data_IF_481026836935
#
_entry.id   IF_481026836935
#
_cell.length_a   1.000
_cell.length_b   1.000
_cell.length_c   1.000
_cell.angle_alpha   90.00
_cell.angle_beta   90.00
_cell.angle_gamma   90.00
#
_symmetry.space_group_name_H-M   'P 1'
#
loop_
_entity.id
_entity.type
_entity.pdbx_description
1 polymer ?
#
# COMPACT_ATOMS: atom_id res chain seq x y z
N UNK A 1 -6.19 8.43 -18.01
CA UNK A 1 -5.43 8.15 -16.47
C UNK A 1 -6.27 7.31 -16.01
N UNK A 2 -5.57 6.05 -15.45
CA UNK A 2 -6.42 5.40 -14.80
C UNK A 2 -7.12 5.90 -13.28
N UNK A 3 -7.82 5.63 -13.20
CA UNK A 3 -8.07 5.99 -11.39
C UNK A 3 -7.23 5.49 -10.67
N UNK A 4 -6.68 6.08 -9.59
CA UNK A 4 -6.15 5.28 -8.87
C UNK A 4 -6.77 3.71 -8.42
N UNK A 5 -6.83 2.87 -8.47
CA UNK A 5 -7.14 2.03 -8.01
C UNK A 5 -7.57 1.85 -5.92
N UNK A 6 -8.85 0.93 -5.82
CA UNK A 6 -9.03 1.90 -4.41
C UNK A 6 -7.59 1.12 -3.08
N UNK A 7 -7.26 0.33 -3.60
CA UNK A 7 -5.63 0.13 -2.78
C UNK A 7 -4.84 0.92 -2.74
N UNK A 8 -4.19 1.77 -3.78
CA UNK A 8 -3.33 3.07 -4.65
C UNK A 8 -4.26 4.46 -3.50
N UNK A 9 -5.70 4.63 -3.59
CA UNK A 9 -6.40 5.20 -2.83
C UNK A 9 -5.83 5.33 -1.51
N UNK A 10 -6.08 4.01 -0.88
CA UNK A 10 -6.21 3.58 0.89
C UNK A 10 -4.56 3.91 1.19
N UNK A 11 -3.69 3.26 0.05
CA UNK A 11 -2.50 3.32 0.51
C UNK A 11 -2.29 4.86 0.58
N UNK A 12 -2.30 5.54 -0.34
CA UNK A 12 -1.90 7.22 -0.44
C UNK A 12 -2.46 7.83 1.41
N UNK A 13 -4.05 7.68 1.35
CA UNK A 13 -4.24 8.09 2.80
C UNK A 13 -3.89 7.96 3.66
N UNK A 14 -3.61 6.80 4.20
CA UNK A 14 -2.62 6.06 5.57
C UNK A 14 -1.29 6.56 5.23
N UNK A 15 -0.77 7.00 4.15
CA UNK A 15 0.83 7.79 3.96
C UNK A 15 0.83 8.58 4.64
N UNK A 16 -0.22 9.53 4.19
CA UNK A 16 -0.39 11.49 3.90
C UNK A 16 -1.14 11.11 6.03
N UNK A 17 -1.27 10.18 6.13
CA UNK A 17 -2.15 10.53 7.94
C UNK A 17 -0.88 10.04 8.68
N UNK A 18 -0.40 8.75 8.28
CA UNK A 18 0.90 8.75 9.13
C UNK A 18 1.93 9.75 9.25
N UNK A 19 2.40 10.05 7.47
CA UNK A 19 3.64 11.19 7.62
C UNK A 19 2.66 12.31 8.79
N UNK A 20 1.58 12.77 8.48
CA UNK A 20 1.22 13.95 9.67
C UNK A 20 1.62 13.25 11.02
N UNK A 21 0.72 12.33 11.55
CA UNK A 21 1.22 11.85 12.59
C UNK A 21 3.11 11.68 13.41
N UNK A 22 3.61 11.31 12.73
CA UNK A 22 5.34 10.73 12.92
C UNK A 22 5.92 12.56 12.93
N UNK A 23 5.30 13.39 12.13
CA UNK A 23 5.70 14.80 12.10
C UNK A 23 5.60 15.72 13.18
N UNK A 24 4.38 15.40 13.79
CA UNK A 24 3.40 16.45 14.47
C UNK A 24 3.01 16.09 16.22
N UNK A 25 3.23 13.99 16.46
CA UNK A 25 2.66 13.61 17.66
C UNK A 25 3.26 14.17 18.45
N UNK A 26 4.69 14.83 18.80
CA UNK A 26 5.20 15.01 20.11
C UNK A 26 4.70 16.76 19.97
N UNK A 27 4.60 17.54 19.06
CA UNK A 27 3.67 18.72 19.33
C UNK A 27 2.71 18.45 19.74
N UNK A 28 1.80 18.00 19.26
CA UNK A 28 0.40 17.71 19.09
C UNK A 28 -0.07 17.36 20.75
N UNK A 29 0.48 16.00 20.90
CA UNK A 29 0.76 15.08 22.41
C UNK A 29 0.14 16.01 23.34
N UNK A 30 0.89 17.09 24.15
CA UNK A 30 0.18 17.88 25.43
C UNK A 30 -1.07 18.24 24.67
N UNK A 31 -1.42 18.98 24.03
CA UNK A 31 -2.43 19.76 23.55
C UNK A 31 -3.80 18.21 23.68
N UNK A 32 -3.51 17.87 22.80
CA UNK A 32 -4.54 16.64 23.01
C UNK A 32 -4.51 15.78 24.42
N UNK A 33 -4.24 16.07 25.18
CA UNK A 33 -3.88 15.11 26.66
C UNK A 33 -4.70 16.31 27.65
N UNK A 34 -4.41 17.55 27.35
CA UNK A 34 -4.84 18.62 27.99
C UNK A 34 -6.51 19.00 27.85
N UNK A 35 -6.84 18.77 26.44
CA UNK A 35 -8.28 18.59 26.22
C UNK A 35 -8.49 17.80 26.51
N UNK A 36 -8.20 16.01 26.28
CA UNK A 36 -8.81 14.68 26.92
C UNK A 36 -9.10 15.31 28.22
N UNK A 37 -8.72 15.67 29.20
CA UNK A 37 -8.66 15.74 30.56
C UNK A 37 -10.12 16.60 30.63
N UNK A 38 -10.17 17.64 29.95
CA UNK A 38 -11.89 18.36 30.57
C UNK A 38 -12.61 17.84 29.34
N UNK A 39 -12.34 16.92 28.41
CA UNK A 39 -13.37 16.99 27.37
C UNK A 39 -12.47 14.85 26.95
N UNK A 40 -13.81 13.77 27.40
CA UNK A 40 -13.32 12.65 28.12
C UNK A 40 -13.56 12.12 26.45
N UNK A 41 -14.38 12.59 25.89
CA UNK A 41 -14.60 12.20 24.29
C UNK A 41 -13.60 12.45 23.10
N UNK A 42 -12.27 12.91 23.57
CA UNK A 42 -11.28 13.04 22.79
C UNK A 42 -10.61 11.58 22.66
N UNK A 43 -10.67 10.65 24.37
CA UNK A 43 -9.99 9.10 24.26
C UNK A 43 -11.37 8.58 23.52
N UNK A 44 -12.38 9.01 23.51
CA UNK A 44 -13.49 7.75 22.94
C UNK A 44 -13.27 7.69 21.39
N UNK A 45 -12.82 9.14 20.62
CA UNK A 45 -12.49 9.27 19.29
C UNK A 45 -11.44 8.59 18.73
N UNK A 46 -10.21 8.99 19.58
CA UNK A 46 -8.80 7.82 19.38
C UNK A 46 -9.01 6.87 19.56
N UNK A 47 -10.16 5.94 20.53
CA UNK A 47 -10.35 4.68 20.53
C UNK A 47 -11.47 4.08 19.27
N UNK A 48 -11.72 4.95 18.64
CA UNK A 48 -12.94 4.18 17.86
C UNK A 48 -12.10 4.62 16.13
N UNK A 49 -11.19 5.30 16.32
CA UNK A 49 -10.35 5.40 15.32
C UNK A 49 -9.12 4.22 15.32
N UNK A 50 -8.86 4.22 16.33
CA UNK A 50 -7.74 2.59 16.87
C UNK A 50 -8.71 1.15 16.18
N UNK A 51 -9.55 1.46 17.05
CA UNK A 51 -10.70 0.31 16.63
C UNK A 51 -11.28 0.15 14.79
N UNK A 52 -11.33 1.35 14.32
CA UNK A 52 -11.41 1.32 12.76
C UNK A 52 -10.25 0.62 11.93
N UNK A 53 -9.18 1.08 12.44
CA UNK A 53 -7.79 0.58 12.25
C UNK A 53 -7.30 -0.84 11.87
N UNK A 54 -7.93 -1.52 13.36
CA UNK A 54 -8.18 -2.83 13.76
C UNK A 54 -9.01 -3.69 12.44
N UNK A 55 -10.21 -3.04 12.52
CA UNK A 55 -11.01 -3.64 11.89
C UNK A 55 -10.78 -3.72 10.17
N UNK A 56 -9.69 -2.84 9.67
CA UNK A 56 -9.09 -2.48 8.37
C UNK A 56 -8.18 -3.54 8.63
N UNK A 57 -7.21 -3.41 9.19
CA UNK A 57 -6.16 -4.76 9.32
C UNK A 57 -6.60 -6.02 9.41
N UNK A 58 -7.98 -6.21 9.65
CA UNK A 58 -8.52 -7.44 9.97
C UNK A 58 -8.90 -7.88 8.19
N UNK A 59 -9.31 -7.30 7.55
CA UNK A 59 -10.15 -6.96 6.28
C UNK A 59 -8.77 -7.40 5.45
N UNK A 60 -8.00 -6.13 5.57
CA UNK A 60 -6.34 -6.64 4.54
C UNK A 60 -5.75 -7.79 4.98
N UNK A 61 -5.86 -8.37 6.32
CA UNK A 61 -5.13 -9.73 6.33
C UNK A 61 -5.64 -10.64 5.92
N UNK A 62 -7.25 -10.76 5.75
CA UNK A 62 -8.26 -11.45 5.50
C UNK A 62 -8.39 -11.44 3.61
N UNK A 63 -7.60 -10.74 3.03
CA UNK A 63 -7.72 -10.66 1.54
C UNK A 63 -6.88 -11.79 1.17
N UNK A 64 -7.56 -12.60 0.39
CA UNK A 64 -6.97 -14.16 -0.42
C UNK A 64 -6.95 -13.42 -1.65
N UNK A 65 -5.17 -13.10 -1.89
CA UNK A 65 -5.19 -12.75 -2.96
C UNK A 65 -4.46 -13.47 -3.77
N UNK A 66 -4.90 -14.70 -3.32
CA UNK A 66 -4.22 -16.27 -4.33
C UNK A 66 -6.06 -16.97 -4.39
N UNK A 67 -6.64 -16.64 -4.01
CA UNK A 67 -7.96 -16.02 -4.37
C UNK A 67 -8.40 -15.88 -5.62
N UNK A 68 -7.67 -14.36 -6.05
CA UNK A 68 -8.21 -14.03 -7.32
C UNK A 68 -7.73 -14.73 -8.33
N UNK A 69 -9.23 -15.05 -8.83
CA UNK A 69 -8.56 -16.12 -10.55
C UNK A 69 -8.10 -15.36 -11.53
N UNK A 70 -7.10 -15.90 -11.75
CA UNK A 70 -5.84 -15.71 -13.07
C UNK A 70 -4.96 -14.72 -12.48
N UNK A 71 -4.83 -14.43 -11.16
CA UNK A 71 -3.39 -13.51 -10.74
C UNK A 71 -2.20 -14.02 -10.87
N UNK A 72 -2.24 -15.90 -10.73
CA UNK A 72 -1.31 -16.69 -10.74
C UNK A 72 -0.63 -16.52 -12.09
N UNK A 73 -1.74 -16.62 -13.21
CA UNK A 73 -1.58 -16.72 -14.81
C UNK A 73 -0.73 -15.72 -14.90
N UNK A 74 -1.32 -14.58 -14.86
CA UNK A 74 -0.77 -12.85 -15.28
C UNK A 74 0.78 -12.78 -14.23
N UNK A 75 0.81 -13.74 -13.07
CA UNK A 75 2.20 -13.32 -13.11
C UNK A 75 3.19 -14.18 -13.34
N UNK A 76 2.93 -15.07 -14.09
CA UNK A 76 3.48 -16.18 -14.64
C UNK A 76 3.58 -15.64 -16.34
N UNK A 77 2.89 -14.99 -17.11
CA UNK A 77 2.54 -14.59 -18.27
C UNK A 77 3.70 -13.16 -18.14
N UNK A 78 3.72 -12.48 -16.72
CA UNK A 78 5.08 -11.04 -16.68
C UNK A 78 6.05 -11.80 -16.48
N UNK A 79 6.39 -12.96 -15.88
CA UNK A 79 7.78 -13.49 -16.08
C UNK A 79 8.18 -14.08 -17.47
N UNK A 80 7.41 -14.78 -18.22
CA UNK A 80 7.66 -15.57 -19.09
C UNK A 80 8.13 -13.66 -20.21
N UNK A 81 7.90 -13.03 -20.30
CA UNK A 81 7.83 -11.90 -21.23
C UNK A 81 9.54 -11.89 -21.35
N UNK A 82 10.30 -11.53 -20.88
CA UNK A 82 11.94 -11.24 -20.89
C UNK A 82 12.43 -12.53 -21.61
N UNK A 83 12.21 -13.67 -21.60
CA UNK A 83 12.37 -14.44 -22.48
C UNK A 83 11.88 -14.76 -23.31
N UNK A 84 10.65 -14.28 -24.04
CA UNK A 84 9.84 -14.12 -25.27
C UNK A 84 10.88 -12.76 -25.90
N UNK A 85 11.23 -12.10 -25.30
CA UNK A 85 11.41 -10.90 -26.07
C UNK A 85 13.01 -11.43 -26.51
N UNK A 86 13.64 -11.72 -25.48
CA UNK A 86 15.30 -11.98 -25.78
C UNK A 86 15.45 -13.23 -26.79
N UNK A 87 14.72 -14.11 -26.85
CA UNK A 87 14.20 -14.98 -28.06
C UNK A 87 13.55 -14.28 -29.56
N UNK A 88 13.10 -13.03 -29.71
CA UNK A 88 12.78 -12.07 -29.85
C UNK A 88 13.66 -11.11 -31.08
N UNK A 89 14.96 -10.90 -29.88
CA UNK A 89 15.81 -9.97 -30.59
C UNK A 89 16.69 -10.93 -31.37
N UNK A 90 16.92 -11.93 -31.05
CA UNK A 90 17.59 -12.98 -32.02
C UNK A 90 17.24 -13.26 -32.91
N UNK A 91 16.02 -13.54 -33.21
CA UNK A 91 15.67 -13.81 -34.43
C UNK A 91 14.90 -13.02 -35.65
N UNK A 92 14.97 -11.59 -34.88
CA UNK A 92 14.16 -10.22 -35.63
C UNK A 92 15.28 -9.13 -35.12
N UNK A 93 16.36 -9.18 -35.57
CA UNK A 93 17.50 -7.94 -35.56
C UNK A 93 17.46 -7.19 -35.74
N UNK A 94 16.39 -6.53 -37.09
CA UNK A 94 16.36 -5.55 -37.60
C UNK A 94 15.06 -4.86 -36.49
N UNK A 95 14.12 -5.85 -35.84
CA UNK A 95 13.07 -4.51 -35.01
C UNK A 95 13.98 -4.86 -33.92
N UNK A 96 14.78 -5.00 -33.23
CA UNK A 96 15.46 -4.28 -32.18
C UNK A 96 15.12 -3.57 -31.08
N UNK A 97 14.83 -2.43 -32.30
CA UNK A 97 13.56 -0.98 -31.08
C UNK A 97 12.59 -1.10 -30.61
N UNK A 98 11.34 -2.21 -31.61
CA UNK A 98 10.57 -2.05 -30.94
C UNK A 98 10.52 -3.23 -29.68
N UNK A 99 11.32 -4.03 -29.94
CA UNK A 99 11.58 -5.48 -28.79
C UNK A 99 11.87 -4.64 -27.76
N UNK A 100 13.14 -3.86 -27.80
CA UNK A 100 13.35 -2.38 -26.24
C UNK A 100 12.03 -1.83 -25.73
N UNK A 101 11.70 -1.16 -26.64
CA UNK A 101 9.98 -0.57 -26.01
C UNK A 101 9.29 -1.57 -25.41
N UNK A 102 9.00 -2.86 -25.93
CA UNK A 102 8.37 -3.76 -25.49
C UNK A 102 9.21 -4.29 -23.99
N UNK A 103 10.30 -4.02 -23.82
CA UNK A 103 10.97 -5.10 -22.57
C UNK A 103 10.89 -3.16 -21.49
N UNK A 104 10.80 -2.05 -21.69
CA UNK A 104 10.51 -0.88 -20.92
C UNK A 104 9.08 -0.98 -20.30
N UNK A 105 8.03 -1.52 -21.06
CA UNK A 105 7.07 -1.32 -20.62
C UNK A 105 6.59 -3.17 -20.07
N UNK A 106 7.69 -3.87 -19.84
CA UNK A 106 7.59 -5.33 -19.15
C UNK A 106 8.07 -5.12 -18.14
N UNK A 107 8.82 -4.47 -17.97
CA UNK A 107 9.93 -4.26 -16.73
C UNK A 107 9.32 -2.88 -15.91
N UNK A 108 8.22 -2.45 -16.08
CA UNK A 108 7.38 -1.43 -15.14
C UNK A 108 6.57 -2.19 -14.68
N UNK A 109 5.85 -3.51 -15.70
CA UNK A 109 4.73 -4.24 -14.87
C UNK A 109 5.24 -5.38 -13.97
N UNK A 110 6.05 -5.63 -14.17
CA UNK A 110 7.53 -6.90 -13.51
C UNK A 110 7.80 -5.96 -12.28
N UNK A 111 8.16 -4.84 -12.30
CA UNK A 111 8.73 -4.03 -11.18
C UNK A 111 7.39 -3.68 -10.07
N UNK A 112 6.06 -3.53 -10.64
CA UNK A 112 4.85 -3.24 -9.92
C UNK A 112 4.95 -4.46 -8.27
N UNK A 113 4.78 -4.23 -7.48
CA UNK A 113 4.59 -4.37 -5.91
C UNK A 113 3.85 -5.78 -6.23
N UNK A 114 3.73 -6.61 -5.49
CA UNK A 114 3.26 -8.27 -5.45
C UNK A 114 1.74 -7.37 -4.71
N UNK A 115 1.13 -8.42 -4.74
CA UNK A 115 0.02 -8.05 -3.82
C UNK A 115 0.17 -8.03 -2.24
N UNK A 116 1.21 -9.23 -2.29
CA UNK A 116 1.48 -9.08 -1.12
C UNK A 116 2.57 -8.43 -0.20
N UNK A 117 3.18 -7.73 -1.15
CA UNK A 117 4.23 -6.37 -0.55
C UNK A 117 3.07 -5.25 -0.65
N UNK A 118 2.09 -5.24 -1.30
CA UNK A 118 1.40 -4.20 -1.05
C UNK A 118 0.65 -4.16 0.29
N UNK A 119 -0.01 -6.12 0.45
CA UNK A 119 -0.99 -6.01 2.12
C UNK A 119 -0.13 -5.22 2.46
N UNK A 120 1.14 -6.30 2.96
CA UNK A 120 2.46 -5.92 3.95
C UNK A 120 2.72 -4.54 4.14
N UNK A 121 2.62 -3.89 3.25
CA UNK A 121 3.10 -2.21 3.10
C UNK A 121 1.72 -1.94 3.68
N UNK A 122 0.03 -2.04 3.56
CA UNK A 122 -0.71 -1.34 4.57
C UNK A 122 -0.87 -1.63 5.75
N UNK A 123 -0.13 -3.15 5.91
CA UNK A 123 -0.67 -3.32 7.31
C UNK A 123 0.11 -3.13 8.30
N UNK A 124 1.55 -2.18 7.69
CA UNK A 124 2.65 -1.46 8.32
C UNK A 124 2.03 -0.03 8.32
N UNK A 125 2.06 0.50 7.68
CA UNK A 125 0.93 1.74 7.85
C UNK A 125 0.16 1.75 9.01
N UNK A 126 -0.73 0.80 8.75
CA UNK A 126 -2.03 0.65 10.11
C UNK A 126 -1.37 0.64 10.96
N UNK A 127 -0.65 -0.13 11.43
CA UNK A 127 -0.20 -0.68 12.62
C UNK A 127 0.64 0.66 12.87
N UNK A 128 1.34 1.47 12.43
CA UNK A 128 2.03 2.88 12.88
C UNK A 128 1.02 3.61 13.52
N UNK A 129 -0.57 3.96 12.67
CA UNK A 129 -0.77 4.82 12.91
C UNK A 129 -1.90 4.52 14.27
N UNK A 130 -2.18 3.58 14.21
CA UNK A 130 -2.57 2.96 15.30
C UNK A 130 -1.65 3.43 17.05
N UNK A 131 -0.29 3.09 16.59
CA UNK A 131 0.66 2.82 17.79
C UNK A 131 0.66 4.64 17.76
N UNK A 132 0.63 5.53 17.05
CA UNK A 132 0.77 7.40 17.14
C UNK A 132 -0.56 7.32 18.17
N UNK A 133 -1.78 6.86 17.65
CA UNK A 133 -3.02 7.38 18.23
C UNK A 133 -3.04 7.01 19.19
N UNK A 134 -2.91 5.26 19.88
CA UNK A 134 -2.46 5.06 21.14
C UNK A 134 -1.61 6.07 22.01
N UNK A 135 -0.78 6.43 21.62
CA UNK A 135 0.53 7.43 22.22
C UNK A 135 -0.16 8.78 22.37
N UNK A 136 -0.95 9.28 21.80
CA UNK A 136 -1.70 10.64 22.07
C UNK A 136 -2.31 10.57 23.19
N UNK A 137 -3.49 9.52 23.52
CA UNK A 137 -4.47 9.21 24.53
C UNK A 137 -3.55 9.82 26.28
N UNK A 138 -4.26 10.19 27.03
CA UNK A 138 -3.86 10.69 28.69
C UNK A 138 -3.82 9.63 29.53
#
# INVERSE_FOLDING_TARGET
>A
MADANLFEQLKSVLTDFKSFLDDNVATIKPAVQAIAALVPQINELLDQLVGLLDKLRTEITNLDVGAIPGLGEVAQLTGMIPALLDAAKKLLPDETSSIDAIADVADVVTGLPSVDAVKTELLDLITAISAHLTSLKA
#
